data_IF_674882367374
#
_entry.id   IF_674882367374
#
_cell.length_a   1.000
_cell.length_b   1.000
_cell.length_c   1.000
_cell.angle_alpha   90.00
_cell.angle_beta   90.00
_cell.angle_gamma   90.00
#
_symmetry.space_group_name_H-M   'P 1'
#
loop_
_entity.id
_entity.type
_entity.pdbx_description
1 polymer ?
#
# COMPACT_ATOMS: atom_id res chain seq x y z
N UNK A 1 -22.63 -11.55 19.79
CA UNK A 1 -21.97 -10.32 19.53
C UNK A 1 -22.43 -9.40 18.72
N UNK A 2 -22.66 -8.49 18.63
CA UNK A 2 -23.48 -7.47 17.14
C UNK A 2 -22.79 -6.44 16.96
N UNK A 3 -22.46 -6.62 15.90
CA UNK A 3 -21.66 -5.26 15.31
C UNK A 3 -22.47 -4.94 14.08
N UNK A 4 -22.37 -3.58 13.21
CA UNK A 4 -22.85 -2.91 12.36
C UNK A 4 -22.35 -3.72 10.92
N UNK A 5 -20.96 -3.39 10.87
CA UNK A 5 -20.00 -4.12 10.04
C UNK A 5 -19.06 -5.23 10.39
N UNK A 6 -18.89 -6.21 9.18
CA UNK A 6 -17.68 -7.08 9.94
C UNK A 6 -16.88 -7.39 8.77
N UNK A 7 -15.65 -6.88 8.77
CA UNK A 7 -14.45 -6.57 7.87
C UNK A 7 -13.72 -7.73 7.74
N UNK A 8 -13.70 -8.55 7.05
CA UNK A 8 -12.61 -9.74 6.98
C UNK A 8 -11.39 -9.45 5.97
N UNK A 9 -10.09 -9.37 6.93
CA UNK A 9 -8.86 -8.86 6.21
C UNK A 9 -8.70 -7.32 7.10
N UNK A 10 -7.72 -7.74 7.60
CA UNK A 10 -7.08 -6.17 8.45
C UNK A 10 -5.88 -6.23 7.39
N UNK A 11 -6.29 -5.84 6.30
CA UNK A 11 -4.95 -5.67 4.79
C UNK A 11 -5.36 -4.20 4.84
N UNK A 12 -4.31 -3.87 3.51
CA UNK A 12 -4.56 -2.44 2.99
C UNK A 12 -5.61 -2.03 2.66
N UNK A 13 -6.81 -2.63 2.14
CA UNK A 13 -8.32 -1.83 1.76
C UNK A 13 -9.00 -2.33 3.27
N UNK A 14 -9.25 -3.31 4.12
CA UNK A 14 -9.84 -3.21 4.87
C UNK A 14 -9.77 -2.88 6.81
N UNK A 15 -8.49 -2.21 6.59
CA UNK A 15 -7.46 -1.26 7.83
C UNK A 15 -8.49 -0.02 7.45
N UNK A 16 -8.29 0.53 6.27
CA UNK A 16 -8.88 1.97 5.76
C UNK A 16 -10.72 1.71 5.73
N UNK A 17 -11.14 1.17 5.46
CA UNK A 17 -12.83 0.74 5.58
C UNK A 17 -12.96 0.71 7.12
N UNK A 18 -12.23 -0.10 7.58
CA UNK A 18 -12.10 -0.08 9.23
C UNK A 18 -12.16 1.58 9.67
N UNK A 19 -10.90 2.02 9.64
CA UNK A 19 -10.49 3.35 9.99
C UNK A 19 -12.26 4.53 9.77
N UNK A 20 -12.05 4.54 8.47
CA UNK A 20 -13.23 5.48 8.10
C UNK A 20 -14.96 5.51 8.61
N UNK A 21 -15.18 3.68 8.36
CA UNK A 21 -16.55 3.68 9.30
C UNK A 21 -16.09 3.90 10.81
N UNK A 22 -15.34 3.53 11.58
CA UNK A 22 -15.21 4.17 12.96
C UNK A 22 -15.43 5.54 12.90
N UNK A 23 -15.00 6.57 12.02
CA UNK A 23 -14.97 8.03 12.40
C UNK A 23 -16.07 8.15 12.97
N UNK A 24 -17.35 7.49 12.80
CA UNK A 24 -18.50 7.63 13.20
C UNK A 24 -18.06 6.52 14.84
N UNK A 25 -18.74 7.30 15.87
CA UNK A 25 -18.69 6.89 17.01
C UNK A 25 -19.74 5.59 16.99
N UNK A 26 -20.99 6.28 16.66
CA UNK A 26 -22.53 4.82 16.87
C UNK A 26 -22.17 3.92 15.76
N UNK A 27 -20.95 4.08 14.84
CA UNK A 27 -20.78 2.51 14.10
C UNK A 27 -19.94 1.69 15.11
N UNK A 28 -20.47 0.09 15.18
CA UNK A 28 -19.64 -0.41 15.54
C UNK A 28 -18.86 -1.63 14.56
N UNK A 29 -17.63 -1.73 14.35
CA UNK A 29 -17.27 -2.80 13.67
C UNK A 29 -16.80 -3.74 14.16
N UNK A 30 -16.64 -5.04 13.37
CA UNK A 30 -15.57 -6.33 14.13
C UNK A 30 -14.83 -6.23 12.69
N UNK A 31 -13.60 -5.80 13.13
CA UNK A 31 -11.83 -6.63 12.08
C UNK A 31 -11.42 -7.76 12.35
N UNK A 32 -11.38 -8.70 11.71
CA UNK A 32 -11.13 -10.00 11.52
C UNK A 32 -9.87 -10.18 10.73
N UNK A 33 -8.38 -10.45 11.68
CA UNK A 33 -7.45 -11.11 10.78
C UNK A 33 -6.75 -12.40 11.27
N UNK A 34 -6.12 -12.79 10.24
CA UNK A 34 -6.11 -14.29 9.91
C UNK A 34 -4.19 -14.13 10.87
N UNK A 35 -3.57 -13.35 10.29
CA UNK A 35 -2.30 -13.32 11.01
C UNK A 35 -1.87 -12.51 12.21
N UNK A 36 -1.48 -12.49 12.70
CA UNK A 36 -1.07 -11.34 14.25
C UNK A 36 -1.21 -10.03 13.95
N UNK A 37 -1.67 -9.51 15.23
CA UNK A 37 -1.45 -8.39 15.36
C UNK A 37 -0.38 -7.66 16.17
N UNK A 38 0.24 -6.97 16.29
CA UNK A 38 1.11 -6.32 16.62
C UNK A 38 1.03 -4.59 17.14
N UNK A 39 0.10 -4.23 18.34
CA UNK A 39 -0.80 -3.08 18.13
C UNK A 39 0.54 -1.89 18.54
N UNK A 40 1.63 -2.66 19.38
CA UNK A 40 2.54 -1.35 19.53
C UNK A 40 3.99 -2.09 18.96
N UNK A 41 4.72 -0.56 18.13
CA UNK A 41 5.63 -0.38 17.13
C UNK A 41 6.75 -1.52 18.15
N UNK A 42 6.99 -1.22 19.20
CA UNK A 42 8.42 -1.81 19.78
C UNK A 42 7.82 -3.84 19.83
N UNK A 43 6.91 -4.72 20.14
CA UNK A 43 6.39 -5.53 19.49
C UNK A 43 6.35 -6.09 18.07
N UNK A 44 7.21 -5.37 16.99
CA UNK A 44 6.96 -5.50 15.92
C UNK A 44 8.22 -6.13 15.29
N UNK A 45 7.84 -6.90 14.70
CA UNK A 45 9.01 -8.27 13.92
C UNK A 45 10.06 -6.99 13.47
N UNK A 46 11.55 -7.26 12.92
CA UNK A 46 12.05 -6.72 12.28
C UNK A 46 12.27 -6.50 11.30
N UNK A 47 11.63 -7.74 10.43
CA UNK A 47 11.32 -8.09 9.11
C UNK A 47 10.21 -6.87 8.69
N UNK A 48 8.68 -7.05 9.89
CA UNK A 48 7.72 -6.03 9.46
C UNK A 48 8.16 -4.35 9.47
N UNK A 49 8.50 -4.76 10.85
CA UNK A 49 9.04 -2.95 11.18
C UNK A 49 9.73 -2.31 9.85
N UNK A 50 11.08 -2.89 9.53
CA UNK A 50 12.46 -2.19 8.93
C UNK A 50 11.54 -2.62 7.66
N UNK A 51 11.40 -3.62 6.72
CA UNK A 51 11.37 -3.69 5.48
C UNK A 51 12.08 -4.15 4.70
N UNK A 52 13.21 -4.23 5.30
CA UNK A 52 14.32 -4.66 4.46
C UNK A 52 14.63 -6.04 3.70
N UNK A 53 13.41 -6.81 4.36
CA UNK A 53 13.35 -8.24 3.86
C UNK A 53 13.48 -8.79 2.16
N UNK A 54 14.57 -9.16 1.94
CA UNK A 54 14.40 -10.15 0.49
C UNK A 54 13.30 -10.81 0.11
N UNK A 55 13.09 -10.85 -1.03
CA UNK A 55 12.14 -11.52 -1.92
C UNK A 55 12.12 -13.25 -1.22
N UNK A 56 12.90 -13.92 -0.95
CA UNK A 56 13.40 -14.82 -0.22
C UNK A 56 13.00 -14.94 0.98
N UNK A 57 13.35 -13.80 2.05
CA UNK A 57 12.99 -13.61 3.51
C UNK A 57 11.47 -13.26 3.46
N UNK A 58 10.97 -12.89 2.87
CA UNK A 58 9.62 -12.88 2.67
C UNK A 58 8.69 -14.49 2.43
N UNK A 59 9.47 -15.01 1.48
CA UNK A 59 8.68 -16.20 0.77
C UNK A 59 8.59 -17.33 1.82
N UNK A 60 9.42 -16.94 2.91
CA UNK A 60 9.25 -18.03 3.96
C UNK A 60 9.17 -17.73 5.43
N UNK A 61 8.43 -16.68 5.29
CA UNK A 61 8.19 -16.32 6.71
C UNK A 61 6.83 -16.50 7.00
N UNK A 62 6.73 -16.74 8.59
CA UNK A 62 5.31 -16.69 9.23
C UNK A 62 4.26 -15.54 8.93
N UNK A 63 4.77 -14.15 8.56
CA UNK A 63 4.09 -13.18 8.06
C UNK A 63 3.45 -13.34 6.39
N UNK A 64 3.78 -14.36 6.03
CA UNK A 64 3.16 -14.75 4.49
C UNK A 64 2.38 -15.76 4.67
N UNK A 65 1.43 -15.66 3.78
CA UNK A 65 0.45 -16.92 3.05
C UNK A 65 1.44 -18.10 2.02
N UNK A 66 2.31 -17.60 1.67
CA UNK A 66 3.28 -18.20 0.65
C UNK A 66 2.66 -19.05 -0.04
N UNK A 67 1.43 -18.06 -0.72
CA UNK A 67 0.56 -18.83 -1.99
C UNK A 67 1.83 -19.42 -2.96
N UNK A 68 1.65 -20.32 -3.81
CA UNK A 68 1.97 -20.55 -5.12
C UNK A 68 0.89 -20.45 -6.49
N UNK A 69 1.59 -20.08 -7.56
CA UNK A 69 0.52 -20.78 -8.83
C UNK A 69 1.11 -21.40 -9.95
N UNK A 70 0.20 -21.57 -10.35
CA UNK A 70 0.70 -22.82 -11.83
C UNK A 70 1.14 -21.37 -13.23
N UNK A 71 2.38 -20.68 -13.21
CA UNK A 71 2.87 -19.73 -14.34
C UNK A 71 2.71 -20.53 -15.81
N UNK A 72 3.42 -21.66 -15.86
CA UNK A 72 3.26 -22.32 -16.97
C UNK A 72 2.84 -23.90 -16.47
N UNK A 73 2.59 -24.79 -17.85
CA UNK A 73 3.05 -25.89 -17.29
C UNK A 73 4.10 -26.65 -16.37
N UNK A 74 4.96 -26.17 -16.36
CA UNK A 74 6.56 -26.48 -16.18
C UNK A 74 6.91 -25.81 -15.00
N UNK A 75 5.86 -24.49 -14.65
CA UNK A 75 6.59 -23.57 -13.66
C UNK A 75 5.81 -23.00 -12.54
N UNK A 76 6.36 -23.20 -11.73
CA UNK A 76 5.38 -22.62 -10.44
C UNK A 76 5.40 -21.17 -9.45
N UNK A 77 5.08 -20.81 -9.79
CA UNK A 77 5.44 -18.95 -9.62
C UNK A 77 5.03 -18.75 -7.88
N UNK A 78 5.58 -18.08 -7.37
CA UNK A 78 5.76 -17.73 -5.47
C UNK A 78 4.59 -16.24 -6.04
N UNK A 79 3.53 -16.56 -5.07
CA UNK A 79 2.66 -15.24 -4.74
C UNK A 79 2.84 -14.95 -3.53
N UNK A 80 3.27 -13.77 -2.70
CA UNK A 80 3.65 -13.59 -1.40
C UNK A 80 2.47 -12.51 -1.33
N UNK A 81 2.05 -13.01 -0.03
CA UNK A 81 0.82 -12.38 0.40
C UNK A 81 0.78 -12.08 1.99
N UNK A 82 0.92 -10.91 2.74
CA UNK A 82 0.96 -10.79 3.85
C UNK A 82 -0.27 -11.16 4.51
N UNK A 83 0.25 -12.08 5.72
CA UNK A 83 -0.54 -12.57 6.75
C UNK A 83 -0.28 -12.25 8.23
N UNK A 84 -0.51 -10.67 7.93
CA UNK A 84 -0.68 -9.85 9.42
C UNK A 84 -1.53 -9.08 9.51
N UNK A 85 -1.68 -7.94 10.78
CA UNK A 85 -2.44 -6.62 10.64
C UNK A 85 -1.99 -6.03 9.43
N UNK A 86 -2.37 -5.08 8.88
CA UNK A 86 -1.28 -4.42 7.20
C UNK A 86 -1.46 -5.10 6.42
N UNK A 87 -2.20 -6.87 6.42
CA UNK A 87 -1.70 -7.60 4.97
C UNK A 87 -0.50 -7.36 4.29
N UNK A 88 -0.34 -6.93 2.78
CA UNK A 88 0.30 -7.51 2.12
C UNK A 88 1.26 -5.79 1.75
N UNK A 89 0.61 -4.85 2.24
CA UNK A 89 1.46 -3.36 3.20
C UNK A 89 2.25 -3.61 4.11
N UNK A 90 2.17 -4.39 4.87
CA UNK A 90 3.50 -4.72 5.72
C UNK A 90 4.40 -5.70 5.41
N UNK A 91 4.27 -6.21 4.44
CA UNK A 91 5.80 -7.05 3.74
C UNK A 91 6.12 -6.63 2.13
N UNK A 92 5.18 -5.49 1.94
CA UNK A 92 5.72 -5.08 0.22
C UNK A 92 6.96 -4.43 0.26
N UNK A 93 7.68 -3.71 -0.54
CA UNK A 93 8.53 -2.95 -0.98
C UNK A 93 8.54 -1.25 -0.85
N UNK A 94 7.52 -1.32 -0.04
CA UNK A 94 7.04 0.18 0.56
C UNK A 94 7.34 1.20 -0.88
N UNK A 95 7.16 0.74 -2.15
CA UNK A 95 6.99 1.98 -3.84
C UNK A 95 5.51 2.55 -3.41
N UNK A 96 5.54 3.73 -3.21
CA UNK A 96 4.12 4.47 -3.04
C UNK A 96 3.93 5.17 -4.53
N UNK A 97 3.54 4.59 -5.05
CA UNK A 97 3.17 4.76 -6.55
C UNK A 97 1.15 5.12 -6.98
N UNK A 98 0.88 5.90 -7.72
CA UNK A 98 -0.10 5.67 -8.53
C UNK A 98 -0.48 5.52 -9.63
N UNK A 99 -1.90 4.93 -10.20
CA UNK A 99 -2.21 4.28 -11.25
C UNK A 99 -2.31 5.52 -12.34
N UNK A 100 -1.69 5.43 -13.72
CA UNK A 100 -2.17 6.19 -14.51
C UNK A 100 -3.72 6.50 -14.77
N UNK A 101 -3.80 8.32 -15.64
CA UNK A 101 -5.50 8.61 -15.39
C UNK A 101 -6.21 7.41 -16.37
N UNK A 102 -5.75 6.89 -17.21
CA UNK A 102 -6.19 6.05 -18.33
C UNK A 102 -6.23 4.65 -17.81
N UNK A 103 -6.27 4.24 -16.61
CA UNK A 103 -6.33 3.08 -15.89
C UNK A 103 -7.64 2.96 -15.00
N UNK A 104 -7.56 3.99 -14.88
CA UNK A 104 -9.05 4.45 -14.25
C UNK A 104 -10.20 4.81 -14.89
N UNK A 105 -9.90 5.81 -15.76
CA UNK A 105 -11.13 6.61 -16.56
C UNK A 105 -11.71 5.27 -17.62
N UNK A 106 -10.48 4.46 -18.24
CA UNK A 106 -11.03 2.70 -18.69
C UNK A 106 -12.02 1.88 -17.70
N UNK A 107 -11.57 2.19 -16.32
CA UNK A 107 -12.86 1.57 -15.57
C UNK A 107 -14.43 2.39 -15.68
N UNK A 108 -14.41 3.56 -15.41
CA UNK A 108 -15.34 4.46 -15.40
C UNK A 108 -15.74 4.07 -17.08
N UNK A 109 -15.46 3.83 -18.66
CA UNK A 109 -15.87 3.37 -19.67
C UNK A 109 -16.88 2.07 -19.39
N UNK A 110 -15.98 0.91 -18.11
CA UNK A 110 -16.48 -0.10 -18.17
C UNK A 110 -18.14 0.11 -17.45
N UNK A 111 -19.04 1.64 -17.28
CA UNK A 111 -19.98 1.47 -16.27
C UNK A 111 -19.57 1.81 -15.20
N UNK A 112 -18.23 2.04 -14.44
CA UNK A 112 -18.19 2.30 -13.02
C UNK A 112 -17.62 4.04 -13.41
N UNK A 113 -19.13 4.69 -13.28
CA UNK A 113 -18.79 6.21 -13.41
C UNK A 113 -17.88 7.01 -12.49
N UNK A 114 -17.98 6.33 -10.79
CA UNK A 114 -17.34 7.45 -10.17
C UNK A 114 -15.93 6.93 -9.79
N UNK A 115 -15.25 6.05 -10.63
CA UNK A 115 -13.88 5.21 -10.94
C UNK A 115 -13.23 6.06 -12.19
N UNK A 116 -13.83 7.34 -12.81
CA UNK A 116 -12.67 8.22 -13.26
C UNK A 116 -11.18 8.59 -12.76
N UNK A 117 -10.56 8.66 -13.27
CA UNK A 117 -8.91 9.27 -12.00
C UNK A 117 -9.88 10.33 -11.43
N UNK A 118 -10.06 11.68 -11.89
CA UNK A 118 -10.17 12.81 -11.42
C UNK A 118 -11.50 12.44 -10.53
N UNK A 119 -12.05 11.83 -10.01
CA UNK A 119 -13.33 11.47 -9.25
C UNK A 119 -12.47 10.23 -7.91
N UNK A 120 -11.58 10.02 -8.52
CA UNK A 120 -10.21 9.51 -7.19
C UNK A 120 -9.48 10.36 -7.00
N UNK A 121 -8.71 11.10 -7.28
CA UNK A 121 -7.73 12.12 -6.82
C UNK A 121 -7.65 12.79 -5.83
N UNK A 122 -9.07 13.21 -5.46
CA UNK A 122 -9.40 13.54 -4.04
C UNK A 122 -8.95 12.44 -2.82
N UNK A 123 -9.34 10.75 -3.22
CA UNK A 123 -9.12 9.91 -2.35
C UNK A 123 -7.46 9.44 -2.12
N UNK A 124 -7.07 9.39 -3.26
CA UNK A 124 -5.64 9.51 -3.21
C UNK A 124 -4.57 10.96 -2.46
N UNK A 125 -4.81 12.11 -2.82
CA UNK A 125 -4.87 12.81 -1.84
C UNK A 125 -5.09 12.66 -0.44
N UNK A 126 -6.14 11.99 -0.01
CA UNK A 126 -7.09 11.81 1.12
C UNK A 126 -6.10 10.98 2.38
N UNK A 127 -5.50 10.20 1.12
CA UNK A 127 -4.54 8.98 1.95
C UNK A 127 -2.93 9.37 2.29
N UNK A 128 -2.51 10.07 1.43
CA UNK A 128 -0.98 10.30 1.44
C UNK A 128 -0.98 11.77 2.54
N UNK A 129 0.35 11.90 3.32
CA UNK A 129 1.03 12.89 3.21
C UNK A 129 2.50 12.86 2.63
N UNK A 130 2.75 13.79 1.57
CA UNK A 130 3.78 14.02 0.65
C UNK A 130 4.45 14.84 1.21
N UNK A 131 5.59 14.43 1.77
CA UNK A 131 6.89 15.07 2.53
C UNK A 131 7.61 16.23 1.66
N UNK A 132 7.23 16.07 0.26
CA UNK A 132 8.08 17.00 -1.02
C UNK A 132 7.07 18.08 -0.75
N UNK A 133 5.68 17.74 -1.28
CA UNK A 133 4.93 19.36 -1.54
C UNK A 133 4.15 19.53 0.04
N UNK A 134 4.07 18.97 1.05
CA UNK A 134 3.59 19.27 2.20
C UNK A 134 3.11 20.62 2.49
N UNK A 135 3.42 21.74 1.60
CA UNK A 135 3.42 23.11 1.90
C UNK A 135 2.49 23.64 1.10
N UNK A 136 2.72 22.90 -0.11
CA UNK A 136 2.35 23.15 -1.31
C UNK A 136 1.28 22.16 -2.00
N UNK A 137 0.84 21.11 -1.41
CA UNK A 137 0.42 20.09 -2.17
C UNK A 137 -0.56 20.05 -3.81
N UNK A 138 -0.46 21.20 -4.04
CA UNK A 138 -1.54 21.58 -5.20
C UNK A 138 -2.72 20.97 -5.42
N UNK A 139 -2.94 20.35 -7.03
CA UNK A 139 -4.32 19.33 -7.12
C UNK A 139 -4.03 18.18 -6.36
N UNK A 140 -3.18 17.63 -6.92
CA UNK A 140 -2.35 16.08 -7.15
C UNK A 140 -1.73 15.47 -5.66
N UNK A 141 -1.52 16.06 -4.68
CA UNK A 141 -0.87 15.30 -3.70
C UNK A 141 -1.83 15.49 -2.25
N UNK A 142 -1.29 14.76 -1.51
CA UNK A 142 -2.19 15.45 0.11
C UNK A 142 -0.59 15.80 0.92
N UNK A 143 -1.40 16.13 1.89
CA UNK A 143 -0.54 16.79 3.04
C UNK A 143 -0.68 16.09 4.40
N UNK A 144 -1.68 15.76 4.71
CA UNK A 144 -2.46 15.18 6.58
C UNK A 144 -3.21 13.71 6.22
N UNK A 145 -2.66 13.11 4.87
CA UNK A 145 -3.27 11.30 5.26
C UNK A 145 -2.24 10.67 6.13
N UNK A 146 -2.93 9.68 6.74
CA UNK A 146 -2.52 8.87 7.20
C UNK A 146 -0.89 7.97 6.41
N UNK A 147 -0.88 7.94 5.20
CA UNK A 147 0.41 7.31 4.64
C UNK A 147 1.83 8.54 4.79
N UNK A 148 2.75 8.46 4.97
CA UNK A 148 3.71 9.57 5.19
C UNK A 148 4.29 8.92 3.74
N UNK A 149 4.76 9.53 3.16
CA UNK A 149 5.03 9.37 1.22
C UNK A 149 6.01 10.12 1.50
N UNK A 150 7.58 10.11 1.09
CA UNK A 150 8.82 10.61 1.20
C UNK A 150 9.51 10.08 -0.15
N UNK A 151 10.33 11.21 -0.44
CA UNK A 151 10.91 11.03 -1.80
C UNK A 151 12.11 11.25 -1.82
N UNK A 152 13.83 10.55 -1.62
CA UNK A 152 14.79 10.94 -1.50
C UNK A 152 15.46 11.83 -3.00
N UNK A 153 15.64 13.18 -2.30
CA UNK A 153 16.27 14.34 -2.82
C UNK A 153 16.94 14.19 -3.90
N UNK A 154 17.28 14.69 -5.22
CA UNK A 154 18.40 14.53 -5.85
C UNK A 154 19.83 13.97 -5.40
N UNK A 155 19.86 15.32 -4.27
CA UNK A 155 21.41 15.62 -3.30
C UNK A 155 21.70 14.01 -2.64
N UNK A 156 20.75 13.03 -2.75
CA UNK A 156 20.46 11.87 -1.37
C UNK A 156 21.18 10.92 -2.55
N UNK A 157 21.31 10.98 -4.17
CA UNK A 157 20.66 10.00 -4.99
C UNK A 157 22.08 8.99 -5.38
N UNK A 158 22.13 7.83 -4.85
CA UNK A 158 23.47 6.91 -5.15
C UNK A 158 24.33 7.28 -6.14
N UNK A 159 25.46 7.27 -6.53
CA UNK A 159 26.32 7.69 -8.11
C UNK A 159 25.79 6.32 -9.10
N UNK A 160 25.11 5.32 -8.74
CA UNK A 160 24.55 4.19 -9.62
C UNK A 160 22.87 5.07 -10.26
N UNK A 161 22.36 5.68 -9.20
CA UNK A 161 21.18 5.88 -10.03
C UNK A 161 21.43 7.67 -10.72
N UNK A 162 22.55 8.57 -10.00
CA UNK A 162 22.58 9.42 -11.01
C UNK A 162 23.27 8.83 -12.40
N UNK A 163 24.28 8.07 -12.57
CA UNK A 163 24.41 7.48 -13.98
C UNK A 163 23.34 7.27 -14.58
N UNK A 164 22.42 6.04 -14.00
CA UNK A 164 21.10 5.97 -14.91
C UNK A 164 20.53 6.81 -15.22
N UNK A 165 20.30 8.00 -14.12
CA UNK A 165 19.96 9.26 -15.20
C UNK A 165 20.46 9.74 -16.44
N UNK A 166 21.94 10.08 -16.13
CA UNK A 166 22.83 10.29 -16.69
C UNK A 166 22.89 9.43 -18.72
N UNK A 167 22.43 7.88 -18.49
CA UNK A 167 22.59 6.83 -19.33
C UNK A 167 21.40 7.66 -20.36
N UNK A 168 19.84 7.71 -19.40
CA UNK A 168 18.81 7.63 -20.15
C UNK A 168 18.46 9.38 -20.93
N UNK A 169 19.34 9.67 -20.39
CA UNK A 169 19.16 11.07 -21.68
C UNK A 169 20.20 11.31 -22.17
N UNK A 170 21.08 10.41 -22.83
CA UNK A 170 21.55 10.17 -23.85
C UNK A 170 21.00 9.64 -24.85
N UNK A 171 19.98 9.14 -24.86
CA UNK A 171 19.53 7.87 -25.16
C UNK A 171 18.05 8.77 -26.24
#
# INVERSE_FOLDING_TARGET
MHYDYIIVGAGSAGCIIATRLTENPDISVLLIEAGPDYPEIENLPEEVKLGYATEIDISTNKHNWQYTARGTDEAEIMVPRGKVTGGSSAINAQIFLRGIPEDYDRWANWGNDRWAYQDLAPYFNKIETDMTYRDDPGDFHGSDGPIICHRFPRSEWPEATLAFEAATLEA
#
